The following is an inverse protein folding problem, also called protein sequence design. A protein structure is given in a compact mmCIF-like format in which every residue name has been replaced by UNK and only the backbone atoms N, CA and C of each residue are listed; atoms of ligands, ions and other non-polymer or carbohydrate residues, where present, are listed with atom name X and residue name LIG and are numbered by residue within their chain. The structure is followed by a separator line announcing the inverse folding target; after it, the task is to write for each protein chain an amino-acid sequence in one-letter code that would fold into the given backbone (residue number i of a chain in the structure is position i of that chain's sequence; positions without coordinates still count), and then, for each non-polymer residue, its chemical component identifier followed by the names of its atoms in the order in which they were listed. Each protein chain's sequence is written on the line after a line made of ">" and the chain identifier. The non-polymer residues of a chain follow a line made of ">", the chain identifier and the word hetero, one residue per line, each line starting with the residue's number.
data_IF_700338596419
#
_entry.id   IF_700338596419
#
_cell.length_a   1.000
_cell.length_b   1.000
_cell.length_c   1.000
_cell.angle_alpha   90.00
_cell.angle_beta   90.00
_cell.angle_gamma   90.00
#
_symmetry.space_group_name_H-M   'P 1'
#
loop_
_entity.id
_entity.type
_entity.pdbx_description
1 polymer ?
#
# COMPACT_ATOMS: atom_id res chain seq x y z
N UNK A 1 17.32 8.14 9.71
CA UNK A 1 17.07 7.65 8.25
C UNK A 1 16.08 7.07 7.89
N UNK A 2 15.04 8.38 6.87
CA UNK A 2 13.85 8.13 6.74
C UNK A 2 13.73 6.49 6.03
N UNK A 3 13.07 5.48 5.77
CA UNK A 3 12.96 4.43 5.33
C UNK A 3 12.49 4.33 3.81
N UNK A 4 13.33 3.76 3.11
CA UNK A 4 12.94 3.96 1.86
C UNK A 4 11.02 3.63 1.16
N UNK A 5 10.65 3.42 2.35
CA UNK A 5 9.14 3.19 2.33
C UNK A 5 8.49 4.43 2.67
N UNK A 6 9.26 5.88 3.26
CA UNK A 6 8.53 6.70 3.81
C UNK A 6 8.80 7.45 2.28
N UNK A 7 9.83 7.40 1.59
CA UNK A 7 10.17 8.23 0.42
C UNK A 7 9.24 7.83 -0.68
N UNK A 8 8.87 6.22 -0.96
CA UNK A 8 8.30 5.94 -2.11
C UNK A 8 6.69 5.85 -1.75
N UNK A 9 6.18 6.11 -0.57
CA UNK A 9 4.70 5.60 -0.40
C UNK A 9 4.22 6.91 0.71
N UNK A 10 5.13 8.16 0.60
CA UNK A 10 4.35 9.32 1.82
C UNK A 10 3.05 9.79 1.41
N UNK A 11 3.16 10.23 -0.17
CA UNK A 11 2.27 10.57 -0.73
C UNK A 11 0.73 9.89 -0.65
N UNK A 12 0.96 8.72 -0.23
CA UNK A 12 -0.73 7.65 -0.15
C UNK A 12 -1.08 8.07 0.77
N UNK A 13 -0.81 9.34 1.64
CA UNK A 13 -1.78 9.77 3.03
C UNK A 13 -2.54 10.66 2.25
N UNK A 14 -2.17 11.32 1.12
CA UNK A 14 -3.25 12.21 0.37
C UNK A 14 -4.21 11.49 -0.14
N UNK A 15 -4.33 9.58 -0.51
CA UNK A 15 -5.64 9.39 -0.86
C UNK A 15 -6.28 9.12 0.22
N UNK A 16 -6.44 9.57 1.63
CA UNK A 16 -6.87 9.49 2.10
C UNK A 16 -7.70 11.07 2.83
N UNK A 17 -7.22 11.94 2.18
CA UNK A 17 -7.27 13.32 2.92
C UNK A 17 -8.86 13.51 2.68
N UNK A 18 -9.09 14.46 3.37
CA UNK A 18 -10.31 14.92 3.45
C UNK A 18 -10.46 16.39 2.31
N UNK A 19 -9.26 17.15 2.49
CA UNK A 19 -8.97 18.21 1.28
C UNK A 19 -8.69 17.48 -0.51
N UNK A 20 -10.35 17.65 -1.15
CA UNK A 20 -10.21 16.98 -2.67
C UNK A 20 -9.12 17.48 -3.41
N UNK A 21 -8.48 18.31 -3.27
CA UNK A 21 -7.31 18.83 -3.73
C UNK A 21 -5.98 17.81 -3.74
N UNK A 22 -5.79 17.74 -2.80
CA UNK A 22 -4.43 16.80 -2.60
C UNK A 22 -5.16 14.93 -2.61
N UNK A 23 -6.29 14.75 -2.22
CA UNK A 23 -6.72 13.64 -3.04
C UNK A 23 -6.06 13.60 -4.78
N UNK A 24 -7.52 14.14 -5.81
CA UNK A 24 -6.56 14.45 -6.89
C UNK A 24 -5.59 14.62 -7.12
N UNK A 25 -4.36 15.05 -6.53
CA UNK A 25 -3.22 15.33 -6.77
C UNK A 25 -2.81 13.66 -6.88
N UNK A 26 -2.97 13.06 -5.37
CA UNK A 26 -2.49 11.97 -5.11
C UNK A 26 -3.22 10.56 -6.19
N UNK A 27 -4.33 11.14 -6.93
CA UNK A 27 -4.88 10.45 -8.22
C UNK A 27 -4.22 10.42 -9.50
N UNK A 28 -3.97 11.70 -9.73
CA UNK A 28 -2.45 11.86 -10.78
C UNK A 28 -1.52 11.60 -10.67
N UNK A 29 -0.77 11.59 -9.57
CA UNK A 29 0.42 10.49 -9.43
C UNK A 29 0.29 8.92 -9.63
N UNK A 30 -0.69 8.61 -8.78
CA UNK A 30 -1.25 7.01 -8.88
C UNK A 30 -1.18 6.95 -10.80
N UNK A 31 -1.88 7.61 -11.06
CA UNK A 31 -1.78 7.36 -12.61
C UNK A 31 -0.48 7.46 -13.62
N UNK A 32 0.27 8.57 -13.01
CA UNK A 32 1.38 8.63 -13.59
C UNK A 32 2.25 7.42 -13.29
N UNK A 33 2.46 6.77 -12.12
CA UNK A 33 3.42 5.65 -11.59
C UNK A 33 2.99 4.57 -12.37
N UNK A 34 1.42 4.37 -12.97
CA UNK A 34 1.32 3.33 -13.72
C UNK A 34 1.27 3.78 -15.30
N UNK A 35 1.10 4.54 -15.31
CA UNK A 35 1.90 5.20 -17.15
C UNK A 35 3.34 4.70 -17.29
N UNK A 36 4.01 4.85 -16.20
CA UNK A 36 5.59 4.32 -16.27
C UNK A 36 5.55 3.44 -16.19
N UNK A 37 4.63 2.45 -15.39
CA UNK A 37 4.83 0.52 -15.09
C UNK A 37 4.63 0.55 -16.95
N UNK A 38 3.17 1.19 -17.18
CA UNK A 38 2.92 0.42 -18.47
C UNK A 38 3.89 0.57 -19.71
N UNK A 39 4.79 1.56 -19.99
CA UNK A 39 5.87 1.52 -20.59
C UNK A 39 6.72 1.31 -20.42
N UNK A 40 7.45 0.62 -19.72
CA UNK A 40 8.63 -0.49 -18.96
C UNK A 40 8.59 -1.57 -19.96
N UNK A 41 9.86 -1.44 -20.98
CA UNK A 41 10.01 -2.43 -22.01
C UNK A 41 10.74 -3.26 -21.73
N UNK A 42 11.88 -3.48 -20.49
CA UNK A 42 12.39 -4.52 -19.56
C UNK A 42 11.45 -5.44 -18.31
N UNK A 43 11.97 -6.07 -18.26
CA UNK A 43 11.48 -7.40 -17.01
C UNK A 43 11.79 -5.91 -15.52
N UNK A 44 12.75 -5.76 -15.45
CA UNK A 44 14.12 -5.01 -14.65
C UNK A 44 12.87 -3.34 -14.60
N UNK A 45 12.58 -2.53 -15.33
CA UNK A 45 11.91 -1.76 -15.20
C UNK A 45 10.81 -1.78 -15.17
N UNK A 46 9.78 -3.08 -15.81
CA UNK A 46 8.65 -3.04 -14.98
C UNK A 46 8.57 -3.07 -13.38
N UNK A 47 9.56 -3.94 -12.75
CA UNK A 47 9.93 -4.60 -11.24
C UNK A 47 9.71 -3.48 -11.26
N UNK A 48 10.81 -2.05 -11.27
CA UNK A 48 11.55 -1.22 -10.46
C UNK A 48 9.68 -0.42 -10.62
N UNK A 49 9.61 -0.33 -11.55
CA UNK A 49 8.10 0.77 -11.15
C UNK A 49 7.05 0.11 -10.44
N UNK A 50 6.79 -1.28 -10.74
CA UNK A 50 5.81 -1.91 -9.73
C UNK A 50 6.06 -1.72 -8.27
N UNK A 51 7.62 -1.78 -7.41
CA UNK A 51 8.02 -1.55 -6.64
C UNK A 51 7.19 -0.04 -5.75
N UNK A 52 7.32 1.33 -6.78
CA UNK A 52 6.46 2.68 -6.59
C UNK A 52 5.25 2.72 -6.41
N UNK A 53 4.59 1.41 -7.16
CA UNK A 53 2.72 1.51 -8.02
C UNK A 53 2.51 1.34 -6.59
N UNK A 54 1.25 1.59 -5.98
CA UNK A 54 0.09 1.03 -5.08
C UNK A 54 -1.13 0.05 -6.17
N UNK A 55 -1.09 -1.12 -5.39
CA UNK A 55 -0.76 -1.63 -4.35
C UNK A 55 0.14 -2.72 -4.43
N UNK A 56 0.91 -3.09 -5.65
CA UNK A 56 1.81 -4.01 -5.77
C UNK A 56 3.27 -3.53 -5.27
N UNK A 57 3.84 -2.54 -4.97
CA UNK A 57 4.70 -2.40 -4.12
C UNK A 57 5.21 -2.39 -3.10
N UNK A 58 3.88 -2.34 -2.13
CA UNK A 58 3.55 -2.70 -1.12
C UNK A 58 4.24 -4.19 -0.69
N UNK A 59 3.99 -4.85 -1.69
CA UNK A 59 4.52 -6.68 -1.77
C UNK A 59 5.92 -6.89 -2.43
N UNK A 60 6.77 -5.84 -2.38
CA UNK A 60 7.76 -6.33 -2.54
C UNK A 60 8.75 -6.14 -1.13
N UNK A 61 8.81 -7.34 -0.20
CA UNK A 61 9.93 -7.38 0.28
C UNK A 61 9.52 -8.41 1.50
N UNK A 62 10.32 -8.88 2.42
CA UNK A 62 10.15 -9.81 3.37
C UNK A 62 9.82 -9.19 4.50
N UNK A 63 8.19 -10.17 5.20
CA UNK A 63 7.87 -9.61 6.67
C UNK A 63 8.57 -9.12 7.44
N UNK A 64 8.99 -8.33 8.57
CA UNK A 64 9.87 -8.67 9.39
C UNK A 64 8.67 -8.86 10.68
N UNK A 65 8.49 -9.55 12.03
CA UNK A 65 7.84 -9.64 12.79
C UNK A 65 7.35 -8.34 12.87
N UNK A 66 6.12 -8.66 13.42
CA UNK A 66 4.94 -7.44 13.74
C UNK A 66 4.87 -6.88 15.18
N UNK A 67 6.19 -7.21 15.76
CA UNK A 67 6.56 -6.51 16.53
C UNK A 67 6.54 -4.74 17.47
N UNK A 68 6.71 -3.97 16.28
CA UNK A 68 6.15 -2.82 15.97
C UNK A 68 5.11 -2.86 14.79
N UNK A 69 3.82 -1.99 15.06
CA UNK A 69 3.19 -1.71 13.55
C UNK A 69 4.21 -1.42 12.56
N UNK A 70 4.88 -2.18 11.97
CA UNK A 70 5.58 -2.04 10.44
C UNK A 70 4.96 -0.94 9.52
N UNK A 71 6.17 0.01 9.20
CA UNK A 71 5.28 1.29 8.21
C UNK A 71 4.87 0.37 6.96
N UNK A 72 5.32 -0.53 6.41
CA UNK A 72 4.36 -1.27 5.69
C UNK A 72 3.30 -1.88 5.90
N UNK A 73 2.67 -2.30 7.37
CA UNK A 73 1.41 -2.37 7.47
C UNK A 73 0.63 -1.16 7.85
N UNK A 74 1.46 -0.05 7.89
CA UNK A 74 0.64 1.29 7.82
C UNK A 74 -0.11 1.21 6.52
N UNK A 75 0.64 1.36 5.05
CA UNK A 75 0.02 1.55 4.10
C UNK A 75 -0.56 0.32 3.55
N UNK A 76 -0.21 -0.96 3.83
CA UNK A 76 -1.67 -1.85 3.39
C UNK A 76 -2.85 -1.29 4.22
N UNK A 77 -2.90 -1.01 5.29
CA UNK A 77 -3.92 -0.66 5.83
C UNK A 77 -4.73 0.69 5.35
N UNK A 78 -3.57 1.62 5.12
CA UNK A 78 -4.18 3.20 3.97
C UNK A 78 -4.79 2.55 2.49
N UNK A 79 -4.44 1.45 2.34
CA UNK A 79 -5.12 0.90 1.10
C UNK A 79 -6.04 0.46 0.93
N UNK A 80 -6.88 -0.11 2.35
CA UNK A 80 -7.69 -0.76 2.50
C UNK A 80 -8.98 0.35 3.52
N UNK A 81 -8.35 1.89 4.06
CA UNK A 81 -8.79 2.51 4.57
C UNK A 81 -9.64 3.09 3.92
N UNK A 82 -8.77 3.77 2.61
CA UNK A 82 -9.01 4.38 0.89
C UNK A 82 -10.12 3.59 0.15
N UNK A 83 -10.49 2.41 0.17
CA UNK A 83 -11.72 1.73 -0.08
C UNK A 83 -12.82 1.93 0.52
N UNK A 84 -12.54 1.78 2.07
CA UNK A 84 -13.51 2.49 3.24
C UNK A 84 -14.63 3.95 2.56
N UNK A 85 -12.79 4.88 2.99
CA UNK A 85 -13.59 5.92 2.65
C UNK A 85 -14.19 6.49 1.38
N UNK A 86 -13.72 6.17 -0.04
CA UNK A 86 -13.88 6.94 -0.71
C UNK A 86 -13.96 5.72 -1.87
N UNK A 87 -14.95 4.68 -1.36
CA UNK A 87 -15.30 3.40 -2.45
C UNK A 87 -15.42 3.89 -4.10
N UNK A 88 -16.21 4.60 -4.60
CA UNK A 88 -15.93 4.93 -5.68
C UNK A 88 -14.50 5.47 -6.55
N UNK A 89 -13.89 6.34 -5.63
CA UNK A 89 -12.31 6.78 -5.57
C UNK A 89 -11.40 5.47 -6.11
N UNK A 90 -11.49 4.85 -5.19
CA UNK A 90 -11.16 3.46 -5.18
C UNK A 90 -11.28 2.76 -6.00
N UNK A 91 -12.52 1.68 -6.41
CA UNK A 91 -12.76 1.43 -7.35
C UNK A 91 -12.10 2.32 -8.69
N UNK A 92 -12.63 3.16 -8.88
CA UNK A 92 -11.95 3.27 -10.56
C UNK A 92 -10.39 3.69 -10.33
N UNK A 93 -9.86 4.08 -9.49
CA UNK A 93 -7.98 4.13 -9.54
C UNK A 93 -7.47 3.27 -8.95
N UNK A 94 -8.10 2.54 -8.07
CA UNK A 94 -6.99 1.35 -7.61
C UNK A 94 -7.36 -0.27 -7.28
N UNK A 95 -8.73 -0.19 -8.38
CA UNK A 95 -9.62 -1.80 -7.97
C UNK A 95 -8.58 -3.02 -8.82
N UNK A 96 -8.30 -3.72 -7.33
CA UNK A 96 -7.19 -5.15 -7.76
C UNK A 96 -7.83 -6.19 -6.60
N UNK A 97 -8.99 -6.71 -7.33
CA UNK A 97 -9.49 -8.34 -6.34
C UNK A 97 -8.89 -8.96 -5.95
N UNK A 98 -7.32 -9.61 -6.81
CA UNK A 98 -6.50 -10.32 -6.25
C UNK A 98 -5.82 -10.18 -5.63
N UNK A 99 -4.96 -8.26 -5.49
CA UNK A 99 -4.71 -8.05 -4.28
C UNK A 99 -5.27 -7.36 -2.84
N UNK A 100 -6.42 -7.48 -3.06
CA UNK A 100 -7.36 -7.17 -1.81
C UNK A 100 -7.40 -8.70 -0.85
N UNK A 101 -7.90 -9.85 -1.74
CA UNK A 101 -8.09 -11.24 -1.01
C UNK A 101 -6.41 -11.50 -0.81
N UNK A 102 -5.50 -11.56 -1.23
CA UNK A 102 -3.90 -11.84 -0.98
C UNK A 102 -3.90 -11.11 0.89
N UNK A 103 -3.94 -9.73 0.23
CA UNK A 103 -4.02 -8.67 1.64
C UNK A 103 -4.85 -9.36 2.45
N UNK A 104 -5.88 -9.72 2.81
CA UNK A 104 -7.28 -10.26 3.52
C UNK A 104 -6.44 -11.42 4.24
N UNK A 105 -6.33 -12.46 3.35
CA UNK A 105 -5.39 -13.66 3.56
C UNK A 105 -4.25 -14.06 4.30
N UNK A 106 -3.61 -12.59 4.26
CA UNK A 106 -2.24 -12.28 4.70
C UNK A 106 -2.30 -11.93 6.27
N UNK A 107 -2.88 -11.10 6.19
CA UNK A 107 -3.85 -10.82 7.78
C UNK A 107 -4.00 -12.04 8.49
N UNK A 108 -5.35 -12.45 7.71
CA UNK A 108 -5.78 -13.64 8.45
C UNK A 108 -4.82 -14.70 8.69
N UNK A 109 -4.30 -15.18 8.32
CA UNK A 109 -3.19 -15.85 8.40
C UNK A 109 -1.88 -15.83 9.84
N UNK A 110 -1.67 -14.11 10.04
CA UNK A 110 -0.94 -13.61 10.98
C UNK A 110 -1.37 -13.08 12.23
N UNK A 111 -3.02 -13.05 11.93
CA UNK A 111 -3.26 -12.52 13.22
C UNK A 111 -3.49 -13.13 14.63
N UNK A 112 -3.19 -14.68 14.42
CA UNK A 112 -2.54 -15.48 15.81
C UNK A 112 -1.56 -15.21 16.51
N UNK A 113 -0.82 -14.53 15.55
CA UNK A 113 0.62 -14.39 16.23
C UNK A 113 0.98 -12.89 16.73
N UNK A 114 0.06 -11.65 16.01
CA UNK A 114 -0.13 -10.58 16.53
C UNK A 114 -0.92 -10.42 18.12
N UNK A 115 -1.77 -11.32 18.31
CA UNK A 115 -2.67 -11.47 19.59
C UNK A 115 -2.12 -12.15 20.70
N UNK A 116 -0.62 -12.45 19.89
CA UNK A 116 0.22 -13.45 21.15
C UNK A 116 1.54 -12.20 21.80
N UNK A 117 2.32 -11.42 20.63
CA UNK A 117 3.49 -10.47 21.52
C UNK A 117 2.58 -9.47 21.78
N UNK A 118 1.38 -9.15 21.71
CA UNK A 118 0.68 -8.03 22.11
C UNK A 118 0.38 -8.26 23.95
N UNK A 119 0.65 -9.81 24.38
CA UNK A 119 0.33 -10.41 25.44
C UNK A 119 1.65 -10.72 26.30
N UNK A 120 3.05 -10.00 26.04
CA UNK A 120 4.35 -10.52 26.79
C UNK A 120 4.84 -9.31 26.95
N UNK A 121 4.14 -8.04 26.78
CA UNK A 121 4.66 -6.81 27.16
C UNK A 121 3.21 -5.73 28.06
N UNK A 122 3.06 -6.28 28.67
CA UNK A 122 2.47 -5.68 29.81
C UNK A 122 2.99 -6.17 31.34
#
# INVERSE_FOLDING_TARGET
>A
MADDWDERFAWAWDLISEDPARRDAAHLRLDGLRTVRAAAVTRQEHEEASRRLLPDGLWTGTWPGLARVPREVRYRLLYLHWELRFPHEWAWHAKSWGTKTSLLRTFHQRAPRLARDGRRGG
#
